data_IF_172583228554
#
_entry.id   IF_172583228554
#
_cell.length_a   1.000
_cell.length_b   1.000
_cell.length_c   1.000
_cell.angle_alpha   90.00
_cell.angle_beta   90.00
_cell.angle_gamma   90.00
#
_symmetry.space_group_name_H-M   'P 1'
#
loop_
_entity.id
_entity.type
_entity.pdbx_description
1 polymer ?
#
# COMPACT_ATOMS: atom_id res chain seq x y z
N UNK A 1 -15.53 -1.94 4.86
CA UNK A 1 -15.36 -3.13 4.04
C UNK A 1 -14.20 -2.88 2.82
N UNK A 2 -13.35 -3.16 2.78
CA UNK A 2 -12.50 -2.45 1.50
C UNK A 2 -12.58 -4.38 0.59
N UNK A 3 -13.40 -3.68 -0.57
CA UNK A 3 -13.33 -4.74 -1.51
C UNK A 3 -12.81 -4.86 -3.00
N UNK A 4 -11.46 -5.38 -2.74
CA UNK A 4 -10.74 -4.81 -4.31
C UNK A 4 -11.35 -5.29 -5.36
N UNK A 5 -11.90 -5.38 -6.41
CA UNK A 5 -12.14 -5.97 -7.82
C UNK A 5 -10.83 -6.34 -8.62
N UNK A 6 -10.32 -7.45 -9.05
CA UNK A 6 -9.45 -7.96 -10.17
C UNK A 6 -9.66 -8.87 -11.03
N UNK A 7 -9.76 -9.26 -12.34
CA UNK A 7 -10.27 -10.00 -13.35
C UNK A 7 -9.69 -11.32 -13.46
N UNK A 8 -10.29 -12.67 -13.36
CA UNK A 8 -9.67 -13.76 -13.36
C UNK A 8 -9.35 -14.83 -12.63
N UNK A 9 -10.04 -14.90 -10.84
CA UNK A 9 -10.27 -14.94 -9.79
C UNK A 9 -11.67 -14.84 -8.89
N UNK A 10 -12.80 -15.36 -8.97
CA UNK A 10 -13.63 -15.23 -8.65
C UNK A 10 -13.75 -15.35 -6.58
N UNK A 11 -12.73 -15.00 -6.66
CA UNK A 11 -11.85 -14.96 -4.97
C UNK A 11 -12.30 -13.41 -4.55
N UNK A 12 -12.18 -13.43 -3.19
CA UNK A 12 -12.45 -12.54 -2.45
C UNK A 12 -11.93 -12.70 -1.04
N UNK A 13 -10.62 -11.90 -0.80
CA UNK A 13 -10.10 -11.88 0.72
C UNK A 13 -10.52 -10.97 1.68
N UNK A 14 -10.92 -11.88 2.71
CA UNK A 14 -11.50 -10.44 3.56
C UNK A 14 -10.92 -10.87 5.10
N UNK A 15 -10.61 -9.54 6.06
CA UNK A 15 -10.95 -10.05 7.55
C UNK A 15 -11.75 -9.11 8.00
N UNK A 16 -12.95 -10.66 9.00
CA UNK A 16 -14.35 -10.24 9.64
C UNK A 16 -13.59 -9.85 10.94
N UNK A 17 -13.19 -8.65 10.80
CA UNK A 17 -12.77 -7.88 12.06
C UNK A 17 -11.71 -8.28 12.93
N UNK A 18 -10.79 -9.32 13.11
CA UNK A 18 -10.31 -10.34 13.53
C UNK A 18 -8.98 -9.85 13.34
N UNK A 19 -8.23 -11.75 13.43
CA UNK A 19 -6.71 -11.60 12.86
C UNK A 19 -6.59 -12.78 12.34
N UNK A 20 -7.72 -13.08 11.41
CA UNK A 20 -7.73 -14.14 10.26
C UNK A 20 -8.16 -13.07 9.37
N UNK A 21 -7.36 -13.62 7.81
CA UNK A 21 -7.98 -13.64 6.56
C UNK A 21 -8.95 -14.46 5.75
N UNK A 22 -10.46 -14.45 5.45
CA UNK A 22 -11.09 -15.59 5.67
C UNK A 22 -11.28 -15.24 3.49
N UNK A 23 -10.78 -16.24 2.69
CA UNK A 23 -11.08 -16.44 1.39
C UNK A 23 -12.35 -17.10 0.96
N UNK A 24 -12.73 -16.20 0.26
CA UNK A 24 -14.12 -16.96 -0.55
C UNK A 24 -13.95 -16.75 -2.01
N UNK A 25 -14.63 -17.72 -2.46
CA UNK A 25 -14.76 -18.21 -3.88
C UNK A 25 -16.29 -18.28 -4.48
N UNK A 26 -16.54 -17.87 -5.48
CA UNK A 26 -18.15 -17.77 -5.82
C UNK A 26 -18.49 -19.14 -6.56
N UNK A 27 -18.79 -20.16 -6.14
CA UNK A 27 -19.38 -20.82 -6.89
C UNK A 27 -20.96 -21.05 -6.90
N UNK A 28 -21.68 -20.61 -8.60
CA UNK A 28 -22.91 -20.69 -9.29
C UNK A 28 -23.04 -19.10 -8.18
N UNK A 29 -24.29 -18.99 -7.72
CA UNK A 29 -25.03 -17.91 -6.84
C UNK A 29 -24.41 -17.75 -5.14
N UNK A 30 -23.69 -18.35 -4.89
CA UNK A 30 -22.92 -18.77 -3.71
C UNK A 30 -21.80 -18.43 -3.45
N UNK A 31 -21.01 -17.69 -2.15
CA UNK A 31 -19.86 -17.49 -2.11
C UNK A 31 -19.74 -18.39 -0.71
N UNK A 32 -18.54 -19.25 -1.11
CA UNK A 32 -17.80 -20.72 -0.12
C UNK A 32 -16.67 -20.17 -0.07
N UNK A 33 -16.26 -19.99 1.45
CA UNK A 33 -15.34 -20.19 2.53
C UNK A 33 -14.07 -21.34 1.78
N UNK A 34 -13.30 -20.42 0.85
CA UNK A 34 -12.00 -21.87 0.77
C UNK A 34 -10.91 -21.96 1.29
N UNK A 35 -10.80 -20.70 1.38
CA UNK A 35 -9.35 -20.74 3.00
C UNK A 35 -9.55 -19.70 4.13
N UNK A 36 -8.66 -20.21 5.08
CA UNK A 36 -8.41 -19.34 6.19
C UNK A 36 -6.91 -19.35 6.93
N UNK A 37 -6.79 -18.13 6.59
CA UNK A 37 -4.92 -17.36 7.10
C UNK A 37 -4.75 -17.01 8.26
N UNK A 38 -4.34 -17.76 9.55
CA UNK A 38 -4.15 -17.65 10.65
C UNK A 38 -2.95 -17.44 10.91
N UNK A 39 -2.33 -16.29 10.63
CA UNK A 39 -0.99 -16.02 11.08
C UNK A 39 -0.51 -14.70 12.41
N UNK A 40 -1.60 -14.09 12.23
CA UNK A 40 -1.85 -12.78 12.85
C UNK A 40 -2.28 -12.87 14.55
N UNK A 41 -1.46 -11.86 15.38
CA UNK A 41 -2.07 -12.04 16.48
C UNK A 41 -2.47 -10.73 17.04
N UNK A 42 -2.88 -9.97 15.89
CA UNK A 42 -4.03 -8.18 16.33
C UNK A 42 -4.96 -8.37 15.10
N UNK A 43 -5.13 -7.58 15.22
CA UNK A 43 -6.87 -6.96 14.26
C UNK A 43 -5.71 -6.63 12.81
N UNK A 44 -6.03 -7.47 11.66
CA UNK A 44 -5.73 -7.21 9.97
C UNK A 44 -6.34 -6.08 9.92
N UNK A 45 -5.40 -4.66 9.74
CA UNK A 45 -5.83 -3.62 8.90
C UNK A 45 -5.13 -3.28 7.67
N UNK A 46 -4.94 -4.41 6.84
CA UNK A 46 -4.72 -4.32 5.28
C UNK A 46 -4.46 -5.55 4.67
N UNK A 47 -5.05 -5.54 3.37
CA UNK A 47 -5.02 -6.78 2.50
C UNK A 47 -4.78 -6.10 1.40
N UNK A 48 -3.71 -7.15 0.47
CA UNK A 48 -3.81 -6.23 -0.97
C UNK A 48 -3.27 -7.72 -1.72
N UNK A 49 -3.85 -7.82 -3.05
CA UNK A 49 -4.01 -9.04 -3.41
C UNK A 49 -3.27 -8.83 -4.86
N UNK A 50 -2.00 -9.57 -5.15
CA UNK A 50 -1.08 -9.22 -6.34
C UNK A 50 -1.88 -10.05 -7.46
N UNK A 51 -2.31 -9.80 -8.34
CA UNK A 51 -2.84 -10.68 -9.41
C UNK A 51 -2.01 -11.17 -10.65
N UNK A 52 -0.91 -10.64 -10.66
CA UNK A 52 0.10 -11.64 -11.78
C UNK A 52 0.86 -12.76 -10.60
N UNK A 53 1.20 -12.61 -9.75
CA UNK A 53 1.59 -13.44 -9.34
C UNK A 53 1.00 -14.34 -7.62
N UNK A 54 -0.40 -13.84 -8.12
CA UNK A 54 -0.85 -14.70 -7.18
C UNK A 54 -0.86 -14.90 -5.35
N UNK A 55 -0.14 -13.58 -5.13
CA UNK A 55 0.31 -13.54 -3.47
C UNK A 55 -1.02 -12.15 -2.63
N UNK A 56 -0.97 -12.58 -1.75
CA UNK A 56 -1.41 -11.84 -0.82
C UNK A 56 -0.54 -11.36 0.10
N UNK A 57 -0.96 -9.93 0.16
CA UNK A 57 0.04 -9.34 1.50
C UNK A 57 -0.97 -9.12 2.44
N UNK A 58 -0.73 -9.63 4.12
CA UNK A 58 -1.36 -8.65 5.05
C UNK A 58 -0.63 -7.52 5.78
N UNK A 59 -1.03 -6.93 6.45
CA UNK A 59 -0.73 -6.42 7.54
C UNK A 59 -1.66 -5.62 8.43
N UNK A 60 -0.53 -5.81 9.60
CA UNK A 60 -2.02 -5.66 11.35
C UNK A 60 -1.36 -4.70 12.35
N UNK A 61 -2.36 -5.16 13.81
CA UNK A 61 -2.12 -4.45 15.01
C UNK A 61 -0.75 -5.08 15.72
N UNK A 62 -0.57 -6.17 15.25
CA UNK A 62 0.88 -6.86 15.92
C UNK A 62 1.93 -6.61 15.22
N UNK A 63 2.09 -5.86 14.22
CA UNK A 63 3.21 -4.75 13.65
C UNK A 63 3.97 -5.68 12.71
N UNK A 64 3.05 -6.68 12.52
CA UNK A 64 3.62 -7.76 11.26
C UNK A 64 3.41 -7.50 10.01
N UNK A 65 3.92 -8.17 8.79
CA UNK A 65 3.63 -8.06 7.90
C UNK A 65 3.51 -9.36 7.14
N UNK A 66 2.92 -10.13 6.56
CA UNK A 66 2.81 -11.79 5.66
C UNK A 66 2.62 -11.40 4.44
N UNK A 67 3.67 -12.05 3.83
CA UNK A 67 2.92 -12.64 2.11
C UNK A 67 3.10 -13.80 2.44
N UNK A 68 1.56 -13.98 1.40
CA UNK A 68 1.11 -15.41 1.60
C UNK A 68 1.49 -16.12 0.06
N UNK A 69 1.77 -17.43 -0.09
CA UNK A 69 1.59 -17.18 -1.52
C UNK A 69 0.86 -19.02 -1.31
N UNK A 70 0.30 -19.41 -2.58
CA UNK A 70 -0.73 -20.59 -2.56
C UNK A 70 0.13 -22.03 -3.12
N UNK A 71 0.82 -22.39 -2.31
CA UNK A 71 1.64 -24.22 -2.65
C UNK A 71 0.58 -25.05 -2.15
N UNK A 72 0.62 -25.86 -2.89
CA UNK A 72 0.01 -27.05 -2.91
C UNK A 72 -1.31 -27.23 -2.59
N UNK A 73 -2.21 -26.08 -2.72
CA UNK A 73 -3.52 -25.95 -2.23
C UNK A 73 -3.36 -25.10 -0.95
N UNK A 74 -2.30 -24.86 -0.37
CA UNK A 74 -2.36 -24.23 1.16
C UNK A 74 -2.10 -22.94 1.18
N UNK A 75 -2.24 -21.81 1.68
CA UNK A 75 -1.36 -20.75 1.70
C UNK A 75 -0.49 -20.36 2.71
N UNK A 76 1.10 -20.50 2.28
CA UNK A 76 1.58 -20.44 3.04
C UNK A 76 2.26 -18.78 3.65
N UNK A 77 2.42 -18.48 4.82
CA UNK A 77 2.72 -17.02 5.43
C UNK A 77 4.22 -17.09 5.38
N UNK A 78 4.82 -16.59 4.79
CA UNK A 78 6.67 -15.78 4.87
C UNK A 78 6.32 -14.33 5.62
N UNK A 79 6.71 -14.29 6.76
CA UNK A 79 7.38 -13.18 7.67
C UNK A 79 7.53 -12.42 6.88
N UNK A 80 7.80 -10.70 6.92
CA UNK A 80 8.05 -9.47 6.71
C UNK A 80 8.65 -8.92 7.86
N UNK A 81 9.97 -8.57 7.87
CA UNK A 81 9.85 -7.79 8.82
C UNK A 81 9.95 -5.97 8.70
N UNK A 82 9.07 -5.31 9.27
CA UNK A 82 9.08 -4.16 8.87
C UNK A 82 9.76 -3.14 9.56
N UNK A 83 10.53 -3.42 10.62
CA UNK A 83 10.88 -2.28 11.73
C UNK A 83 10.31 -1.54 11.94
N UNK A 84 8.97 -1.97 12.15
CA UNK A 84 8.16 -0.71 13.40
C UNK A 84 7.89 -0.96 14.27
N UNK A 85 7.37 -0.24 15.45
CA UNK A 85 7.10 0.17 16.67
C UNK A 85 5.59 0.57 17.28
N UNK A 86 4.96 0.42 15.70
CA UNK A 86 2.95 0.58 15.98
C UNK A 86 2.84 -0.22 15.20
N UNK A 87 1.56 -0.46 15.00
CA UNK A 87 0.04 -0.90 14.45
C UNK A 87 0.84 -0.64 13.00
N UNK A 88 0.79 -1.26 12.02
CA UNK A 88 0.36 -1.36 10.89
C UNK A 88 -0.92 -1.07 10.39
N UNK A 89 -1.14 -0.14 9.09
CA UNK A 89 -2.51 0.74 9.00
C UNK A 89 -3.19 0.07 7.96
N UNK A 90 -2.38 0.04 6.72
CA UNK A 90 -2.65 -0.19 5.09
C UNK A 90 -1.37 -0.94 4.68
N UNK A 91 -1.53 -1.34 3.18
CA UNK A 91 -0.55 -1.85 2.31
C UNK A 91 -1.39 -2.40 1.14
N UNK A 92 -0.24 -2.33 0.52
CA UNK A 92 -0.78 -2.02 -1.12
C UNK A 92 0.63 -2.82 -1.94
N UNK A 93 0.76 -3.73 -2.68
CA UNK A 93 1.55 -3.98 -3.76
C UNK A 93 1.91 -2.92 -4.82
N UNK A 94 3.28 -3.05 -4.87
CA UNK A 94 3.20 -1.99 -6.27
C UNK A 94 3.12 -2.87 -7.39
N UNK A 95 2.54 -1.95 -8.89
CA UNK A 95 1.80 -2.61 -10.20
C UNK A 95 2.62 -3.57 -10.68
N UNK A 96 4.00 -3.55 -10.64
CA UNK A 96 4.77 -4.84 -10.84
C UNK A 96 5.01 -6.07 -9.90
N UNK A 97 4.37 -5.43 -8.81
CA UNK A 97 4.43 -7.23 -7.74
C UNK A 97 6.01 -7.02 -7.13
N UNK A 98 6.78 -6.89 -7.45
CA UNK A 98 8.03 -6.65 -7.11
C UNK A 98 8.34 -5.89 -6.03
N UNK A 99 7.49 -5.43 -5.58
CA UNK A 99 7.35 -4.60 -3.85
C UNK A 99 6.16 -3.94 -3.27
N UNK A 100 5.54 -3.84 -2.22
CA UNK A 100 4.87 -3.52 -1.56
C UNK A 100 5.27 -2.23 -0.46
N UNK A 101 4.16 -1.53 -0.22
CA UNK A 101 4.39 -0.29 0.81
C UNK A 101 3.25 -0.86 1.63
N UNK A 102 3.79 -0.19 3.43
CA UNK A 102 3.24 -0.31 4.53
C UNK A 102 3.14 0.96 5.12
N UNK A 103 2.08 1.58 5.26
CA UNK A 103 1.85 2.39 6.26
C UNK A 103 1.47 1.80 7.66
N UNK A 104 2.24 3.56 8.24
CA UNK A 104 2.33 2.61 10.16
C UNK A 104 1.59 3.92 10.73
N UNK A 105 1.05 3.61 11.97
CA UNK A 105 1.25 4.31 13.13
C UNK A 105 2.70 5.05 13.60
N UNK A 106 3.51 4.69 13.27
CA UNK A 106 5.29 4.58 13.85
C UNK A 106 5.58 5.75 12.66
N UNK A 107 4.63 6.73 12.07
CA UNK A 107 4.65 7.95 11.11
C UNK A 107 5.74 7.72 10.35
N UNK A 108 5.94 6.27 9.33
CA UNK A 108 6.82 5.74 8.53
C UNK A 108 5.79 4.66 7.29
N UNK A 109 6.57 5.19 6.12
CA UNK A 109 6.23 3.75 5.32
C UNK A 109 7.25 3.46 5.03
N UNK A 110 6.97 1.69 5.00
CA UNK A 110 7.78 0.32 4.96
C UNK A 110 7.80 0.23 3.67
N UNK A 111 9.08 0.35 2.88
CA UNK A 111 8.71 -0.01 1.14
C UNK A 111 9.46 -1.16 1.41
N UNK A 112 8.47 -2.51 1.14
CA UNK A 112 9.27 -3.46 1.21
C UNK A 112 9.59 -4.58 -0.44
N UNK A 113 10.82 -5.35 -0.28
CA UNK A 113 10.88 -5.86 -1.65
C UNK A 113 11.66 -7.20 -1.10
N UNK A 114 11.55 -7.76 -1.88
CA UNK A 114 12.51 -9.14 -2.25
C UNK A 114 13.72 -9.71 -2.60
N UNK A 115 14.56 -9.94 -1.81
CA UNK A 115 16.16 -10.05 -2.56
C UNK A 115 16.55 -11.87 -2.41
N UNK A 116 16.43 -11.65 -4.12
CA UNK A 116 16.82 -13.28 -4.06
C UNK A 116 17.78 -14.19 -3.38
N UNK A 117 18.96 -13.33 -3.73
CA UNK A 117 20.44 -13.87 -3.62
C UNK A 117 20.02 -14.34 -2.04
N UNK A 118 19.37 -13.89 -0.93
CA UNK A 118 19.45 -13.97 0.59
C UNK A 118 18.14 -14.62 0.82
N UNK A 119 17.21 -14.87 -0.52
CA UNK A 119 15.61 -15.46 0.27
C UNK A 119 14.77 -14.72 1.35
N UNK A 120 14.58 -13.18 1.25
CA UNK A 120 14.34 -12.93 2.40
C UNK A 120 13.63 -11.63 1.92
N UNK A 121 12.60 -10.81 2.72
CA UNK A 121 12.07 -9.65 2.51
C UNK A 121 13.00 -8.78 2.84
N UNK A 122 13.35 -7.57 2.56
CA UNK A 122 14.28 -6.40 3.05
C UNK A 122 12.93 -5.10 3.16
N UNK A 123 12.81 -4.30 3.98
CA UNK A 123 12.15 -2.82 4.37
C UNK A 123 12.93 -1.80 4.02
N UNK A 124 12.99 -0.71 3.49
CA UNK A 124 13.11 0.61 3.25
C UNK A 124 11.99 1.33 3.98
N UNK A 125 12.44 2.29 4.95
CA UNK A 125 12.07 3.37 5.18
C UNK A 125 11.91 5.09 4.90
N UNK A 126 10.74 5.19 4.46
CA UNK A 126 10.13 6.50 4.31
C UNK A 126 9.93 7.36 5.30
N UNK A 127 10.97 8.03 5.88
CA UNK A 127 10.31 8.99 7.36
C UNK A 127 10.15 10.06 7.27
N UNK A 128 10.80 11.37 6.98
CA UNK A 128 10.83 12.62 6.66
C UNK A 128 9.77 12.73 5.42
N UNK A 129 8.81 13.57 5.27
CA UNK A 129 8.26 14.81 6.22
C UNK A 129 7.05 14.27 7.03
N UNK A 130 7.29 13.10 7.32
CA UNK A 130 5.73 12.13 7.80
C UNK A 130 5.66 12.77 9.49
N UNK A 131 4.68 13.27 9.68
CA UNK A 131 4.47 13.41 11.25
C UNK A 131 3.60 12.70 11.81
N UNK A 132 2.76 12.21 11.30
CA UNK A 132 1.55 11.46 11.86
C UNK A 132 1.38 9.76 11.10
N UNK A 133 0.16 9.02 11.90
CA UNK A 133 -0.06 7.76 10.90
C UNK A 133 -0.50 7.95 9.46
N UNK A 134 0.09 6.95 8.68
CA UNK A 134 -0.50 7.02 7.50
C UNK A 134 -1.57 6.08 7.63
N UNK A 135 -2.50 6.56 6.66
CA UNK A 135 -4.22 5.92 6.33
C UNK A 135 -4.50 5.17 5.38
N UNK A 136 -3.63 5.60 4.60
CA UNK A 136 -3.70 4.97 2.76
C UNK A 136 -2.52 5.17 2.09
N UNK A 137 -2.67 4.51 0.92
CA UNK A 137 -1.45 4.56 0.10
C UNK A 137 -2.05 4.23 -1.19
N UNK A 138 -1.47 4.32 -2.40
CA UNK A 138 -1.63 4.08 -3.80
C UNK A 138 -0.49 4.48 -4.51
N UNK A 139 -0.47 3.44 -5.34
CA UNK A 139 0.55 3.34 -6.51
C UNK A 139 0.89 4.02 -7.75
N UNK A 140 1.93 4.77 -8.14
CA UNK A 140 1.85 6.14 -9.70
C UNK A 140 1.96 4.74 -10.05
N UNK A 141 1.05 4.21 -11.58
CA UNK A 141 1.46 3.64 -13.01
C UNK A 141 2.81 3.23 -13.52
N UNK A 142 3.57 3.60 -12.74
CA UNK A 142 5.26 3.81 -13.34
C UNK A 142 5.88 3.39 -11.96
N UNK A 143 5.12 2.10 -11.18
CA UNK A 143 5.57 1.73 -9.98
C UNK A 143 7.14 2.30 -9.28
N UNK A 144 7.12 3.24 -9.50
CA UNK A 144 8.26 4.11 -8.42
C UNK A 144 7.43 5.29 -7.29
N UNK A 145 6.83 6.18 -8.10
CA UNK A 145 5.57 7.28 -7.23
C UNK A 145 4.59 6.54 -6.35
N UNK A 146 4.33 6.94 -4.80
CA UNK A 146 3.46 6.54 -4.38
C UNK A 146 3.26 7.86 -3.32
N UNK A 147 1.94 7.69 -3.21
CA UNK A 147 0.37 8.64 -2.78
C UNK A 147 0.52 7.90 -1.48
N UNK A 148 0.27 9.01 -0.63
CA UNK A 148 0.32 8.84 0.94
C UNK A 148 -0.88 9.74 1.77
N UNK A 149 -1.54 9.37 2.03
CA UNK A 149 -2.56 9.91 3.03
C UNK A 149 -2.34 9.84 4.89
N UNK A 150 -1.81 10.63 5.63
CA UNK A 150 -2.11 10.62 6.63
C UNK A 150 -2.56 11.66 7.25
N UNK A 151 -2.62 11.28 8.80
CA UNK A 151 -3.15 12.24 9.91
C UNK A 151 -2.39 13.66 10.61
N UNK A 152 -1.36 13.48 9.28
CA UNK A 152 -0.80 14.99 10.08
C UNK A 152 -1.41 16.00 8.37
N UNK A 153 -2.46 15.59 8.24
CA UNK A 153 -3.99 16.51 7.44
C UNK A 153 -2.85 16.46 6.17
N UNK A 154 -1.86 16.11 5.53
CA UNK A 154 -1.21 16.25 4.15
C UNK A 154 -1.50 14.94 3.41
N UNK A 155 -1.68 14.92 2.06
CA UNK A 155 -1.49 14.14 1.05
C UNK A 155 -0.14 14.46 0.40
N UNK A 156 0.49 13.25 0.08
CA UNK A 156 2.16 13.53 -0.33
C UNK A 156 2.27 12.81 -1.61
N UNK A 157 3.37 12.87 -2.10
CA UNK A 157 3.93 11.81 -3.12
C UNK A 157 5.11 11.57 -3.02
N UNK A 158 5.67 10.67 -3.00
CA UNK A 158 6.84 10.23 -2.34
C UNK A 158 7.67 9.48 -3.83
N UNK A 159 9.43 9.37 -3.52
CA UNK A 159 9.88 8.43 -4.53
C UNK A 159 10.01 6.91 -3.76
N UNK A 160 9.59 6.02 -3.94
CA UNK A 160 9.49 4.60 -3.46
C UNK A 160 10.35 3.53 -4.18
N UNK A 161 11.83 4.46 -5.08
CA UNK A 161 12.62 3.94 -6.18
C UNK A 161 13.50 2.49 -5.30
N UNK A 162 13.66 1.46 -5.86
CA UNK A 162 14.46 0.66 -5.23
C UNK A 162 15.18 0.16 -6.78
N UNK A 163 16.53 0.46 -6.32
CA UNK A 163 17.28 0.40 -7.36
C UNK A 163 18.00 -1.39 -7.84
N UNK A 164 17.70 -1.70 -6.82
CA UNK A 164 17.87 -3.32 -6.54
C UNK A 164 16.70 -4.19 -7.11
N UNK A 165 15.35 -3.58 -7.43
CA UNK A 165 14.61 -4.48 -7.70
C UNK A 165 13.79 -3.90 -9.26
N UNK A 166 14.39 -2.87 -10.17
CA UNK A 166 13.71 -2.20 -10.97
C UNK A 166 14.42 -1.13 -11.48
N UNK A 167 13.96 -0.71 -12.55
CA UNK A 167 15.32 0.27 -13.59
C UNK A 167 15.20 2.11 -13.15
N UNK A 168 15.83 2.45 -12.95
CA UNK A 168 16.17 4.20 -13.14
C UNK A 168 14.97 4.30 -13.77
N UNK A 169 13.88 5.22 -13.12
CA UNK A 169 12.63 5.79 -13.73
C UNK A 169 12.43 7.42 -14.88
N UNK A 170 12.04 7.07 -15.62
CA UNK A 170 12.08 8.32 -16.54
C UNK A 170 10.87 9.50 -15.84
N UNK A 171 11.39 10.70 -16.37
CA UNK A 171 10.47 11.83 -15.84
C UNK A 171 9.53 11.73 -15.95
N UNK A 172 8.47 12.39 -14.39
CA UNK A 172 7.09 12.30 -14.81
C UNK A 172 6.66 13.37 -14.22
N UNK A 173 5.48 14.26 -14.69
CA UNK A 173 4.90 15.63 -14.41
C UNK A 173 5.11 15.83 -12.94
N UNK A 174 5.48 14.77 -12.04
CA UNK A 174 5.65 15.25 -10.83
C UNK A 174 7.02 15.73 -10.13
N UNK A 175 8.05 15.56 -11.13
CA UNK A 175 9.15 15.55 -10.80
C UNK A 175 10.34 14.66 -11.92
N UNK A 176 11.42 15.13 -11.91
CA UNK A 176 12.58 14.04 -13.21
C UNK A 176 13.66 13.28 -11.83
N UNK A 177 14.10 13.76 -10.63
CA UNK A 177 15.04 13.19 -9.61
C UNK A 177 14.19 12.42 -8.64
N UNK A 178 14.12 11.36 -8.68
CA UNK A 178 13.49 10.30 -7.74
C UNK A 178 14.21 9.30 -6.68
N UNK A 179 15.08 10.56 -6.23
CA UNK A 179 15.71 9.19 -5.33
C UNK A 179 14.85 8.63 -4.35
N UNK A 180 15.48 7.53 -3.79
CA UNK A 180 14.41 6.80 -2.47
C UNK A 180 13.89 8.28 -1.62
N UNK A 181 12.75 7.87 -1.16
CA UNK A 181 12.39 8.67 -0.32
C UNK A 181 11.96 10.27 -0.40
N UNK A 182 12.37 10.67 -1.89
CA UNK A 182 12.15 11.56 -2.05
C UNK A 182 10.63 12.60 -1.83
N UNK A 183 10.76 13.87 -1.82
CA UNK A 183 8.73 14.21 -1.71
C UNK A 183 9.45 15.20 -2.85
N UNK A 184 8.05 14.51 -4.03
CA UNK A 184 7.87 15.06 -5.06
C UNK A 184 6.70 16.16 -5.11
N UNK A 185 6.08 15.99 -4.27
CA UNK A 185 4.95 16.90 -4.04
C UNK A 185 3.82 16.50 -2.39
N UNK A 186 3.85 17.67 -1.64
CA UNK A 186 3.18 17.66 -0.59
C UNK A 186 1.69 18.98 -1.02
N UNK A 187 0.68 18.24 -1.03
CA UNK A 187 -0.66 18.82 -0.37
C UNK A 187 -1.81 18.70 1.33
N UNK A 188 -1.94 19.81 1.31
CA UNK A 188 -3.06 19.82 2.36
C UNK A 188 -2.42 20.74 3.90
N UNK A 189 -2.83 21.15 4.64
CA UNK A 189 -2.11 22.11 5.92
C UNK A 189 -2.69 23.26 5.99
N UNK A 190 -3.26 24.27 5.13
CA UNK A 190 -3.96 25.73 5.53
C UNK A 190 -5.22 25.29 6.07
N UNK A 191 -5.35 25.94 6.73
CA UNK A 191 -7.20 26.20 7.79
C UNK A 191 -7.78 25.08 8.42
N UNK A 192 -7.02 24.12 9.48
CA UNK A 192 -7.89 23.78 10.26
C UNK A 192 -7.98 22.08 9.48
N UNK A 193 -7.27 21.47 8.42
CA UNK A 193 -7.40 20.61 7.26
C UNK A 193 -8.20 19.38 8.25
N UNK A 194 -8.43 18.37 7.73
CA UNK A 194 -8.68 17.18 8.10
C UNK A 194 -7.72 15.65 8.16
N UNK A 195 -7.67 14.66 8.31
CA UNK A 195 -6.91 13.16 8.69
C UNK A 195 -7.38 12.80 6.95
N UNK A 196 -6.26 12.71 5.67
CA UNK A 196 -6.31 11.95 4.46
C UNK A 196 -6.96 10.55 4.94
N UNK A 197 -7.92 10.13 4.44
CA UNK A 197 -8.53 9.08 4.41
C UNK A 197 -8.82 8.32 3.35
N UNK A 198 -8.28 8.62 2.29
CA UNK A 198 -8.14 7.54 0.84
C UNK A 198 -7.58 8.77 -0.19
N UNK A 199 -6.40 8.21 -0.62
CA UNK A 199 -5.70 8.87 -1.84
C UNK A 199 -5.76 7.76 -3.11
N UNK A 200 -5.83 8.43 -4.10
CA UNK A 200 -6.00 7.14 -5.84
C UNK A 200 -4.96 8.23 -6.61
N UNK A 201 -3.61 7.95 -7.50
CA UNK A 201 -3.58 8.38 -8.60
C UNK A 201 -4.51 7.78 -9.86
N UNK A 202 -4.54 8.94 -10.79
CA UNK A 202 -5.69 8.30 -12.49
C UNK A 202 -4.54 7.28 -12.74
N UNK A 203 -5.36 6.45 -13.82
CA UNK A 203 -4.81 5.65 -14.25
C UNK A 203 -3.36 6.32 -15.50
N UNK A 204 -3.52 6.96 -16.06
CA UNK A 204 -2.21 8.16 -16.40
C UNK A 204 -1.13 8.40 -15.62
N UNK A 205 -1.37 8.50 -14.43
CA UNK A 205 -0.52 8.76 -13.16
C UNK A 205 -0.50 9.72 -12.95
N UNK A 206 -0.72 11.25 -14.16
CA UNK A 206 -0.69 12.72 -14.05
C UNK A 206 -1.44 12.92 -12.98
N UNK A 207 -2.71 12.86 -12.50
CA UNK A 207 -3.39 13.32 -11.52
C UNK A 207 -3.51 12.60 -9.92
N UNK A 208 -3.54 13.26 -9.03
CA UNK A 208 -3.61 12.27 -7.76
C UNK A 208 -5.10 13.46 -6.84
N UNK A 209 -5.95 12.10 -6.67
CA UNK A 209 -7.23 12.50 -6.00
C UNK A 209 -6.88 12.17 -4.08
N UNK A 210 -8.04 12.89 -3.37
CA UNK A 210 -7.42 12.46 -1.76
C UNK A 210 -9.21 12.80 -1.42
N UNK A 211 -9.42 12.47 -0.34
CA UNK A 211 -10.36 12.82 0.41
C UNK A 211 -10.61 12.87 1.98
N UNK A 212 -10.53 13.45 2.66
CA UNK A 212 -10.25 14.66 3.73
C UNK A 212 -11.83 14.56 5.07
N UNK A 213 -10.65 14.26 6.47
CA UNK A 213 -11.94 14.21 7.33
C UNK A 213 -12.54 15.52 7.45
N UNK A 214 -12.60 16.79 6.40
CA UNK A 214 -13.11 18.03 6.64
C UNK A 214 -14.09 18.05 5.55
N UNK A 215 -14.77 16.94 5.44
CA UNK A 215 -15.55 16.74 4.39
C UNK A 215 -15.35 17.25 2.97
N UNK A 216 -13.83 17.02 2.52
CA UNK A 216 -13.70 17.40 1.32
C UNK A 216 -13.27 16.69 0.17
N UNK A 217 -13.22 16.78 -0.89
CA UNK A 217 -12.17 15.71 -2.00
C UNK A 217 -11.50 16.83 -2.92
N UNK A 218 -10.61 16.71 -2.99
CA UNK A 218 -9.54 17.28 -3.93
C UNK A 218 -9.04 16.63 -5.03
N UNK A 219 -8.69 17.05 -5.94
CA UNK A 219 -7.95 16.72 -7.03
C UNK A 219 -7.07 17.20 -7.73
N UNK A 220 -5.65 17.16 -7.96
CA UNK A 220 -4.69 17.85 -8.87
C UNK A 220 -4.11 17.37 -9.56
N UNK A 221 -3.34 18.12 -10.83
CA UNK A 221 -2.63 17.48 -11.69
C UNK A 221 -1.56 18.03 -11.84
N UNK A 222 -0.77 17.44 -11.96
CA UNK A 222 0.78 17.25 -11.89
C UNK A 222 0.88 18.06 -13.04
N UNK A 223 0.05 18.05 -14.56
CA UNK A 223 0.76 18.50 -15.65
C UNK A 223 0.82 19.88 -15.82
N UNK A 224 -0.11 20.80 -14.83
CA UNK A 224 -0.52 22.33 -14.29
C UNK A 224 0.67 22.18 -13.21
N UNK A 225 1.83 22.96 -13.78
CA UNK A 225 2.66 23.26 -12.40
C UNK A 225 1.77 24.15 -11.48
N UNK A 226 2.42 23.50 -10.08
CA UNK A 226 2.44 24.77 -8.93
C UNK A 226 3.11 26.04 -9.64
N UNK A 227 2.11 27.17 -9.94
CA UNK A 227 2.44 28.36 -9.64
C UNK A 227 3.13 29.15 -8.15
#
# INVERSE_FOLDING_TARGET
>A
MFIHRLFCYLAIAISPNNHEVHIYQKSGNQWVKSHELKEHNGHITGIDWAPKSDRIVTCGADRNAYVWSLKDGVWKPTLVILRINRAATFVKWSPLENKFAVGSGARLISVCYFESDNDWWVSKHIKKPIRSTILSLDWHPNNVLLAAGSCDFKCRVFSAYIKEVEEKPGPTPWGSKMPFGAVLAEFGGAGGGGWVHSVSFSSSGNRLAWVSHDSTVTVVDGTKGST
#
